data_IF_032907174536
#
_entry.id   IF_032907174536
#
_cell.length_a   1.000
_cell.length_b   1.000
_cell.length_c   1.000
_cell.angle_alpha   90.00
_cell.angle_beta   90.00
_cell.angle_gamma   90.00
#
_symmetry.space_group_name_H-M   'P 1'
#
loop_
_entity.id
_entity.type
_entity.pdbx_description
1 polymer ?
#
# COMPACT_ATOMS: atom_id res chain seq x y z
N UNK A 1 -20.11 -16.31 2.46
CA UNK A 1 -19.55 -17.94 1.77
C UNK A 1 -19.32 -18.28 3.05
N UNK A 2 -20.11 -19.85 3.15
CA UNK A 2 -19.91 -21.12 4.34
C UNK A 2 -18.30 -21.46 3.82
N UNK A 3 -17.57 -21.10 4.96
CA UNK A 3 -15.93 -21.27 5.10
C UNK A 3 -16.17 -22.99 6.23
N UNK A 4 -15.37 -23.92 5.57
CA UNK A 4 -15.39 -25.46 6.22
C UNK A 4 -13.63 -25.64 6.17
N UNK A 5 -13.52 -26.18 7.82
CA UNK A 5 -12.09 -27.12 7.06
C UNK A 5 -12.63 -28.45 7.04
N UNK A 6 -11.44 -28.96 6.06
CA UNK A 6 -11.63 -30.30 5.60
C UNK A 6 -10.89 -31.39 6.67
N UNK A 7 -10.82 -32.23 7.28
CA UNK A 7 -10.00 -33.42 7.40
C UNK A 7 -9.36 -34.29 6.10
N UNK A 8 -8.50 -35.41 6.35
CA UNK A 8 -8.39 -36.46 5.79
C UNK A 8 -8.90 -37.63 4.96
N UNK A 9 -10.27 -37.36 5.20
CA UNK A 9 -11.54 -38.04 4.65
C UNK A 9 -12.32 -37.10 4.04
N UNK A 10 -11.95 -36.00 3.30
CA UNK A 10 -13.07 -34.93 2.77
C UNK A 10 -13.69 -34.78 3.30
N UNK A 11 -13.81 -34.76 4.81
CA UNK A 11 -15.09 -34.21 5.69
C UNK A 11 -15.16 -33.03 6.13
N UNK A 12 -16.45 -32.40 5.53
CA UNK A 12 -16.31 -30.77 5.80
C UNK A 12 -17.14 -30.64 7.44
N UNK A 13 -16.31 -29.79 8.42
CA UNK A 13 -17.04 -28.84 9.03
C UNK A 13 -16.98 -27.61 9.24
N UNK A 14 -18.18 -27.06 9.21
CA UNK A 14 -18.20 -25.69 9.24
C UNK A 14 -17.54 -24.41 10.15
N UNK A 15 -16.96 -24.05 9.43
CA UNK A 15 -15.89 -22.84 10.57
C UNK A 15 -16.98 -21.98 10.75
N UNK A 16 -17.12 -21.17 11.92
CA UNK A 16 -18.01 -19.65 12.31
C UNK A 16 -17.06 -18.71 12.57
N UNK A 17 -18.02 -18.10 11.98
CA UNK A 17 -17.13 -16.26 12.08
C UNK A 17 -17.22 -15.89 14.00
N UNK A 18 -16.34 -15.48 14.57
CA UNK A 18 -16.04 -14.62 15.97
C UNK A 18 -16.45 -13.74 16.07
N UNK A 19 -17.76 -12.87 16.66
CA UNK A 19 -17.08 -11.36 15.89
C UNK A 19 -16.64 -10.55 17.56
N UNK A 20 -15.96 -9.73 16.99
CA UNK A 20 -15.12 -8.79 17.65
C UNK A 20 -16.16 -8.24 19.06
N UNK A 21 -15.93 -8.24 20.13
CA UNK A 21 -16.90 -7.34 21.01
C UNK A 21 -16.56 -6.32 21.02
N UNK A 22 -15.16 -5.70 21.26
CA UNK A 22 -15.10 -3.61 21.15
C UNK A 22 -13.98 -4.30 20.04
N UNK A 23 -13.98 -2.62 19.82
CA UNK A 23 -12.94 -1.72 18.74
C UNK A 23 -11.75 -2.23 19.25
N UNK A 24 -11.38 -1.96 20.26
CA UNK A 24 -10.13 -2.69 21.02
C UNK A 24 -9.18 -3.42 20.67
N UNK A 25 -10.21 -4.74 20.72
CA UNK A 25 -10.03 -6.06 19.62
C UNK A 25 -9.45 -6.02 18.69
N UNK A 26 -9.52 -5.21 17.64
CA UNK A 26 -9.42 -5.24 16.29
C UNK A 26 -8.00 -4.63 16.29
N UNK A 27 -7.92 -3.63 17.38
CA UNK A 27 -6.89 -2.46 16.87
C UNK A 27 -5.60 -2.94 17.30
N UNK A 28 -5.60 -4.14 19.01
CA UNK A 28 -4.41 -4.18 19.72
C UNK A 28 -4.23 -5.35 18.59
N UNK A 29 -5.08 -6.39 17.94
CA UNK A 29 -4.42 -7.38 17.02
C UNK A 29 -4.12 -7.01 15.68
N UNK A 30 -4.75 -5.76 15.39
CA UNK A 30 -3.91 -5.30 13.92
C UNK A 30 -2.83 -4.41 13.84
N UNK A 31 -2.35 -3.67 15.20
CA UNK A 31 -1.55 -3.07 16.21
C UNK A 31 -0.06 -3.82 16.03
N UNK A 32 -0.35 -5.11 16.49
CA UNK A 32 0.79 -6.41 16.97
C UNK A 32 1.17 -7.15 16.02
N UNK A 33 0.34 -6.96 14.54
CA UNK A 33 0.73 -7.76 13.23
C UNK A 33 0.81 -6.71 12.16
N UNK A 34 0.81 -5.53 12.10
CA UNK A 34 0.49 -4.29 11.61
C UNK A 34 1.78 -4.79 10.10
N UNK A 35 3.06 -4.93 10.35
CA UNK A 35 3.85 -5.33 9.06
C UNK A 35 3.48 -6.91 8.55
N UNK A 36 3.23 -7.78 9.23
CA UNK A 36 2.60 -8.59 8.42
C UNK A 36 1.45 -8.79 7.24
N UNK A 37 0.31 -7.43 7.99
CA UNK A 37 -0.89 -7.92 7.39
C UNK A 37 -1.11 -6.34 5.98
N UNK A 38 -0.22 -5.26 6.69
CA UNK A 38 0.16 -4.52 5.93
C UNK A 38 1.30 -3.76 5.22
N UNK A 39 2.27 -4.22 5.38
CA UNK A 39 4.19 -4.44 5.21
C UNK A 39 4.37 -2.58 6.20
N UNK A 40 2.98 -2.21 6.71
CA UNK A 40 3.99 -0.81 7.37
C UNK A 40 4.62 -0.95 8.93
N UNK A 41 5.21 -0.32 9.19
CA UNK A 41 5.67 0.24 10.28
C UNK A 41 4.92 0.83 11.85
N UNK A 42 4.60 0.30 12.44
CA UNK A 42 3.89 0.62 13.67
C UNK A 42 4.74 2.02 14.43
N UNK A 43 4.28 2.99 14.48
CA UNK A 43 4.74 4.44 15.24
C UNK A 43 4.06 4.81 16.35
N UNK A 44 2.75 4.55 16.55
CA UNK A 44 2.52 5.15 17.74
C UNK A 44 0.41 4.80 17.57
N UNK A 45 -0.10 4.32 18.92
CA UNK A 45 -1.19 4.05 19.55
C UNK A 45 -2.00 5.25 20.19
N UNK A 46 -3.32 5.39 20.21
CA UNK A 46 -3.77 6.67 20.41
C UNK A 46 -3.21 7.79 20.31
N UNK A 47 -2.42 8.25 19.18
CA UNK A 47 -2.18 9.34 18.76
C UNK A 47 -3.00 10.97 18.97
N UNK A 48 -2.57 11.94 20.05
CA UNK A 48 -3.68 12.62 20.06
C UNK A 48 -3.44 13.59 20.21
N UNK A 49 -3.63 14.93 18.81
CA UNK A 49 -3.29 16.19 18.54
C UNK A 49 -4.49 17.24 18.78
N UNK A 50 -4.49 17.99 19.29
CA UNK A 50 -5.55 18.81 19.17
C UNK A 50 -6.60 18.16 20.03
N UNK A 51 -8.25 18.53 19.40
CA UNK A 51 -9.42 17.60 19.71
C UNK A 51 -9.32 16.21 19.30
N UNK A 52 -8.63 15.81 18.26
CA UNK A 52 -8.37 14.60 17.47
C UNK A 52 -7.54 13.53 18.50
N UNK A 53 -8.10 12.19 18.48
CA UNK A 53 -7.69 11.19 18.47
C UNK A 53 -7.66 9.74 17.58
N UNK A 54 -6.06 9.91 16.84
CA UNK A 54 -5.85 9.06 15.79
C UNK A 54 -5.67 7.33 16.59
N UNK A 55 -6.53 6.40 16.38
CA UNK A 55 -5.89 5.18 16.92
C UNK A 55 -5.18 4.52 16.92
N UNK A 56 -4.47 4.70 15.56
CA UNK A 56 -3.11 4.01 15.12
C UNK A 56 -2.05 4.77 14.09
N UNK A 57 -1.44 5.61 14.42
CA UNK A 57 0.01 6.24 13.44
C UNK A 57 1.17 4.84 13.16
N UNK A 58 0.28 4.57 11.74
CA UNK A 58 2.10 4.07 10.87
C UNK A 58 2.86 4.66 9.76
N UNK A 59 3.63 4.23 9.42
CA UNK A 59 4.72 4.57 8.45
C UNK A 59 4.87 3.44 7.67
N UNK A 60 4.78 3.87 6.04
CA UNK A 60 4.74 2.92 4.91
C UNK A 60 6.41 3.47 4.67
N UNK A 61 7.26 2.65 5.03
CA UNK A 61 8.42 2.37 4.57
C UNK A 61 8.88 2.51 3.06
N UNK A 62 7.95 2.10 2.12
CA UNK A 62 8.43 2.19 0.74
C UNK A 62 8.03 3.24 -0.15
N UNK A 63 6.87 3.74 0.17
CA UNK A 63 5.99 5.04 0.41
C UNK A 63 6.63 6.57 0.52
N UNK A 64 7.38 5.83 2.02
CA UNK A 64 8.14 7.26 2.54
C UNK A 64 7.33 8.16 3.16
N UNK A 65 6.00 7.47 3.86
CA UNK A 65 4.71 8.32 3.93
C UNK A 65 4.00 7.92 4.95
N UNK A 66 3.16 8.60 5.76
CA UNK A 66 2.75 8.22 6.70
C UNK A 66 1.23 7.38 6.50
N UNK A 67 0.86 6.46 7.44
CA UNK A 67 -0.49 5.80 7.51
C UNK A 67 -1.46 5.98 8.94
N UNK A 68 -2.73 6.75 8.44
CA UNK A 68 -3.45 6.67 9.50
C UNK A 68 -4.27 5.76 9.50
N UNK A 69 -4.65 4.62 10.68
CA UNK A 69 -5.71 3.76 10.63
C UNK A 69 -6.66 4.23 11.66
N UNK A 70 -7.88 3.60 11.27
CA UNK A 70 -8.84 4.22 12.22
C UNK A 70 -10.08 2.58 11.98
N UNK A 71 -9.86 2.37 13.44
CA UNK A 71 -10.66 1.25 13.62
C UNK A 71 -12.35 1.27 13.93
N UNK A 72 -13.44 0.39 13.42
CA UNK A 72 -14.52 0.81 13.36
C UNK A 72 -15.44 -0.63 13.42
N UNK A 73 -16.56 -0.61 14.99
CA UNK A 73 -17.00 -2.17 14.99
C UNK A 73 -18.41 -2.01 14.33
N UNK A 74 -18.76 -0.18 14.79
CA UNK A 74 -20.15 0.23 14.39
C UNK A 74 -19.99 0.82 13.09
N UNK A 75 -21.58 0.81 12.07
CA UNK A 75 -21.43 1.64 10.57
C UNK A 75 -22.07 3.04 10.66
N UNK A 76 -22.10 3.68 11.70
CA UNK A 76 -22.46 5.35 11.69
C UNK A 76 -21.46 5.68 11.61
N UNK A 77 -20.90 6.39 10.64
CA UNK A 77 -19.76 7.23 10.67
C UNK A 77 -19.76 7.28 8.83
N UNK A 78 -18.88 8.54 8.62
CA UNK A 78 -18.24 9.11 7.52
C UNK A 78 -16.86 8.93 7.25
N UNK A 79 -16.87 7.61 6.44
CA UNK A 79 -15.80 7.34 5.80
C UNK A 79 -15.01 8.70 5.03
N UNK A 80 -15.47 9.69 5.01
CA UNK A 80 -15.01 10.84 3.63
C UNK A 80 -14.44 11.68 4.59
N UNK A 81 -15.65 12.36 5.23
CA UNK A 81 -15.67 13.53 6.25
C UNK A 81 -14.33 12.98 7.36
N UNK A 82 -14.06 11.73 7.84
CA UNK A 82 -13.08 11.09 8.80
C UNK A 82 -12.12 11.58 8.44
N UNK A 83 -11.78 10.69 7.42
CA UNK A 83 -10.73 10.47 6.22
C UNK A 83 -10.19 12.15 6.14
N UNK A 84 -10.90 12.87 5.30
CA UNK A 84 -10.44 13.83 5.42
C UNK A 84 -9.53 15.14 6.22
N UNK A 85 -10.70 15.06 7.80
CA UNK A 85 -10.02 15.47 8.58
C UNK A 85 -8.94 15.26 9.36
N UNK A 86 -8.96 13.89 9.56
CA UNK A 86 -7.38 13.29 9.59
C UNK A 86 -6.19 13.89 8.48
N UNK A 87 -6.68 13.60 7.05
CA UNK A 87 -5.46 13.91 6.88
C UNK A 87 -5.31 15.57 6.88
N UNK A 88 -5.93 16.37 6.46
CA UNK A 88 -5.61 17.80 6.97
C UNK A 88 -5.32 18.31 8.20
N UNK A 89 -5.15 17.16 9.10
CA UNK A 89 -4.83 17.28 10.36
C UNK A 89 -3.34 17.05 10.33
N UNK A 90 -3.44 16.19 9.49
CA UNK A 90 -1.52 15.43 9.37
C UNK A 90 -0.82 16.45 8.87
N UNK A 91 -1.33 17.35 7.40
CA UNK A 91 -0.50 17.80 6.45
C UNK A 91 -0.70 19.50 7.65
N UNK A 92 -1.69 19.67 8.25
CA UNK A 92 -1.68 21.39 9.34
C UNK A 92 -0.53 21.17 10.26
N UNK A 93 -0.22 19.62 10.17
CA UNK A 93 0.73 19.29 11.87
C UNK A 93 1.98 18.38 11.92
N UNK A 94 2.74 18.55 10.02
CA UNK A 94 3.30 18.09 9.46
C UNK A 94 4.74 17.69 10.83
N UNK A 95 5.24 18.44 11.25
CA UNK A 95 6.05 18.89 12.40
C UNK A 95 5.84 17.67 13.56
N UNK A 96 4.34 17.34 14.50
CA UNK A 96 4.15 16.82 15.23
C UNK A 96 4.23 15.59 14.82
N UNK A 97 3.06 14.96 13.66
CA UNK A 97 4.10 13.26 13.02
C UNK A 97 5.30 13.26 12.89
N UNK A 98 6.32 14.08 12.64
CA UNK A 98 7.45 13.69 12.27
C UNK A 98 8.58 13.33 13.95
N UNK A 99 7.89 14.00 14.62
CA UNK A 99 8.12 14.37 16.35
C UNK A 99 7.78 12.78 16.38
N UNK A 100 6.91 12.36 16.67
CA UNK A 100 5.85 11.22 17.29
C UNK A 100 6.85 10.18 16.29
N UNK A 101 7.54 9.87 14.99
CA UNK A 101 8.02 9.17 14.80
C UNK A 101 9.15 8.83 15.09
N UNK A 102 9.99 10.04 15.04
CA UNK A 102 10.74 10.04 16.00
C UNK A 102 11.13 9.71 17.19
N UNK A 103 10.40 9.91 18.29
CA UNK A 103 10.18 9.74 19.69
C UNK A 103 10.03 8.11 19.84
N UNK A 104 9.12 7.28 18.90
CA UNK A 104 9.25 5.90 18.82
C UNK A 104 9.82 5.14 18.10
N UNK A 105 10.87 5.57 17.26
CA UNK A 105 11.69 4.59 16.40
C UNK A 105 13.16 5.26 16.92
N UNK A 106 13.80 4.08 15.88
CA UNK A 106 15.29 4.48 16.40
C UNK A 106 16.12 5.14 15.09
N UNK A 107 15.31 4.82 13.97
CA UNK A 107 15.78 6.28 13.07
C UNK A 107 14.77 7.40 12.85
N UNK A 108 15.64 8.31 12.35
CA UNK A 108 14.73 9.69 12.45
C UNK A 108 14.69 10.07 10.93
N UNK A 109 13.33 10.91 10.76
CA UNK A 109 13.03 11.22 9.80
C UNK A 109 13.64 12.96 10.02
N UNK A 110 13.68 13.49 8.59
CA UNK A 110 13.71 14.83 8.52
C UNK A 110 12.67 15.17 7.44
N UNK A 111 11.91 16.55 7.30
CA UNK A 111 10.97 16.81 6.40
C UNK A 111 10.76 16.30 5.11
N UNK A 112 11.84 16.53 4.52
CA UNK A 112 12.16 15.98 3.30
C UNK A 112 12.58 14.27 3.19
N UNK A 113 12.42 13.53 4.17
CA UNK A 113 12.49 12.37 3.77
C UNK A 113 10.61 11.70 3.92
N UNK A 114 9.71 12.49 4.49
CA UNK A 114 8.52 11.89 4.02
C UNK A 114 8.00 13.21 2.63
N UNK A 115 7.12 11.63 2.16
CA UNK A 115 6.30 12.07 0.77
C UNK A 115 4.88 12.24 1.13
N UNK A 116 4.55 13.49 1.80
CA UNK A 116 2.86 13.91 1.99
C UNK A 116 1.84 12.78 0.89
N UNK A 117 2.45 13.23 -0.32
CA UNK A 117 1.29 13.14 -1.09
C UNK A 117 0.78 11.73 -1.35
N UNK A 118 1.88 10.54 -0.38
CA UNK A 118 1.52 9.46 -0.88
C UNK A 118 0.67 8.88 0.84
N UNK A 119 0.72 10.29 1.41
CA UNK A 119 -0.33 9.41 2.43
C UNK A 119 -1.53 9.56 2.66
N UNK A 120 -2.22 8.23 3.21
CA UNK A 120 -3.82 7.52 3.08
C UNK A 120 -4.04 6.99 4.58
N UNK A 121 -5.06 6.92 4.57
CA UNK A 121 -6.33 6.39 6.07
C UNK A 121 -6.91 5.11 5.45
N UNK A 122 -6.41 4.10 6.42
CA UNK A 122 -7.32 3.26 6.23
C UNK A 122 -8.12 3.22 7.71
N UNK A 123 -9.81 2.75 7.31
CA UNK A 123 -10.56 2.63 7.82
C UNK A 123 -10.84 0.82 8.15
N UNK A 124 -10.63 0.01 9.19
CA UNK A 124 -10.64 -1.24 9.49
C UNK A 124 -12.36 -1.71 10.00
N UNK A 125 -12.94 -2.03 10.05
CA UNK A 125 -14.24 -2.62 10.41
C UNK A 125 -14.43 -4.14 10.28
N UNK A 126 -15.27 -5.11 10.85
CA UNK A 126 -15.98 -6.47 10.36
C UNK A 126 -16.76 -5.96 9.53
N UNK A 127 -17.29 -4.97 9.47
CA UNK A 127 -18.06 -4.78 7.59
C UNK A 127 -18.11 -3.44 7.40
N UNK A 128 -18.74 -3.23 6.41
CA UNK A 128 -18.97 -1.83 5.94
C UNK A 128 -20.36 -1.42 5.24
N UNK A 129 -21.39 -0.36 5.23
CA UNK A 129 -22.64 -0.34 4.62
C UNK A 129 -22.38 -0.12 2.95
N UNK A 130 -23.35 -0.27 2.32
CA UNK A 130 -23.12 0.15 0.45
C UNK A 130 -22.91 1.63 0.43
N UNK A 131 -23.04 2.18 1.42
CA UNK A 131 -22.80 3.81 1.01
C UNK A 131 -21.40 3.87 1.27
N UNK A 132 -20.58 3.57 2.52
CA UNK A 132 -19.15 3.36 2.80
C UNK A 132 -18.44 2.77 1.73
N UNK A 133 -19.04 1.98 1.06
CA UNK A 133 -18.25 0.95 0.09
C UNK A 133 -18.12 1.85 -1.28
N UNK A 134 -19.42 2.41 -1.64
CA UNK A 134 -19.61 3.41 -2.97
C UNK A 134 -18.42 4.94 -2.05
N UNK A 135 -18.65 4.96 -1.11
CA UNK A 135 -17.94 6.48 -1.19
C UNK A 135 -16.48 6.14 -1.64
N UNK A 136 -15.83 4.88 -1.61
CA UNK A 136 -14.27 4.78 -2.10
C UNK A 136 -14.32 4.37 -3.40
N UNK A 137 -15.37 4.78 -4.03
CA UNK A 137 -15.52 4.71 -5.93
C UNK A 137 -14.94 6.25 -6.22
N UNK A 138 -14.12 7.08 -5.96
CA UNK A 138 -13.50 8.05 -6.16
C UNK A 138 -12.39 7.73 -6.96
N UNK A 139 -11.82 8.71 -7.96
CA UNK A 139 -9.97 7.84 -8.25
C UNK A 139 -8.89 8.45 -7.31
N UNK A 140 -9.81 9.39 -7.32
CA UNK A 140 -8.46 10.43 -6.07
C UNK A 140 -8.63 10.24 -4.93
N UNK A 141 -9.52 9.35 -3.98
CA UNK A 141 -9.53 9.40 -2.49
C UNK A 141 -8.87 8.60 -2.04
N UNK A 142 -7.62 9.02 -1.10
CA UNK A 142 -6.58 8.34 -0.58
C UNK A 142 -6.97 7.91 0.88
N UNK A 143 -8.38 6.77 0.56
CA UNK A 143 -8.88 6.20 1.91
C UNK A 143 -8.63 4.68 1.61
N UNK A 144 -8.65 4.02 1.83
CA UNK A 144 -8.47 2.20 2.05
C UNK A 144 -9.72 1.97 3.03
N UNK A 145 -10.58 0.71 2.55
CA UNK A 145 -11.54 0.10 3.00
C UNK A 145 -10.89 -1.32 3.43
N UNK A 146 -11.31 -1.66 4.87
CA UNK A 146 -10.34 -2.99 5.03
C UNK A 146 -11.63 -3.85 5.77
N UNK A 147 -12.46 -4.75 5.17
CA UNK A 147 -12.99 -5.70 6.13
C UNK A 147 -12.63 -6.82 6.89
N UNK A 148 -12.33 -7.02 8.50
CA UNK A 148 -11.47 -8.00 9.11
C UNK A 148 -12.82 -9.08 9.90
N UNK A 149 -12.40 -10.37 9.26
CA UNK A 149 -13.27 -11.36 10.28
C UNK A 149 -12.49 -12.27 10.80
N UNK A 150 -12.68 -12.75 12.17
CA UNK A 150 -12.43 -13.76 12.98
C UNK A 150 -12.97 -14.96 13.08
N UNK A 151 -12.39 -16.33 13.15
CA UNK A 151 -13.30 -17.59 13.16
C UNK A 151 -12.75 -18.45 14.30
N UNK A 152 -13.39 -19.77 14.11
CA UNK A 152 -13.60 -20.41 15.22
C UNK A 152 -12.55 -21.39 15.60
N UNK A 153 -12.08 -21.24 14.03
CA UNK A 153 -10.84 -22.02 14.15
C UNK A 153 -9.46 -21.63 13.86
N UNK A 154 -9.31 -20.62 14.67
CA UNK A 154 -7.95 -19.65 14.93
C UNK A 154 -7.56 -18.54 13.89
N UNK A 155 -8.40 -18.80 12.66
CA UNK A 155 -8.32 -17.75 11.34
C UNK A 155 -9.03 -16.59 11.26
N UNK A 156 -7.93 -15.65 10.71
CA UNK A 156 -8.60 -14.12 10.65
C UNK A 156 -8.12 -13.54 9.58
N UNK A 157 -9.37 -13.01 8.67
CA UNK A 157 -9.03 -12.54 7.07
C UNK A 157 -9.02 -11.00 7.01
N UNK A 158 -8.35 -10.39 6.82
CA UNK A 158 -8.38 -9.15 6.34
C UNK A 158 -8.20 -8.99 4.92
N UNK A 159 -9.79 -8.38 4.08
CA UNK A 159 -10.22 -8.26 2.84
C UNK A 159 -10.10 -6.89 2.69
N UNK A 160 -9.05 -6.23 1.62
CA UNK A 160 -9.64 -5.06 0.78
C UNK A 160 -10.47 -5.12 -0.01
N UNK A 161 -11.70 -3.49 0.43
CA UNK A 161 -12.78 -4.00 -0.19
C UNK A 161 -12.00 -2.86 -1.93
N UNK A 162 -11.88 -3.52 -2.89
CA UNK A 162 -11.52 -2.66 -4.29
C UNK A 162 -12.72 -2.42 -4.70
N UNK A 163 -13.05 -1.31 -5.46
CA UNK A 163 -13.86 -0.53 -5.98
C UNK A 163 -13.84 -0.86 -7.98
N UNK A 164 -14.73 -1.28 -8.77
CA UNK A 164 -14.87 -1.80 -9.93
C UNK A 164 -14.55 -0.58 -10.78
N UNK A 165 -13.33 0.00 -10.94
CA UNK A 165 -13.18 1.12 -11.76
C UNK A 165 -13.79 2.41 -10.99
N UNK A 166 -13.09 3.13 -10.01
CA UNK A 166 -13.18 4.61 -9.89
C UNK A 166 -13.69 4.88 -11.30
N UNK A 167 -13.98 6.24 -11.71
CA UNK A 167 -13.82 6.52 -12.64
C UNK A 167 -14.01 8.25 -12.24
N UNK A 168 -15.11 8.69 -11.18
CA UNK A 168 -15.31 10.25 -10.19
C UNK A 168 -14.20 10.41 -10.09
N UNK A 169 -14.05 11.87 -9.99
CA UNK A 169 -12.97 12.19 -8.80
C UNK A 169 -13.74 13.16 -8.11
N UNK A 170 -13.35 12.69 -6.99
CA UNK A 170 -13.57 13.64 -4.60
C UNK A 170 -13.99 14.91 -5.57
N UNK A 171 -13.28 15.61 -7.07
CA UNK A 171 -13.62 17.10 -7.26
C UNK A 171 -14.96 17.62 -7.46
N UNK A 172 -15.36 17.08 -8.02
CA UNK A 172 -16.84 16.91 -8.45
C UNK A 172 -17.77 17.12 -7.38
N UNK A 173 -17.80 16.14 -6.23
CA UNK A 173 -18.68 16.60 -5.01
C UNK A 173 -17.61 17.38 -3.93
N UNK A 174 -16.40 17.80 -4.27
CA UNK A 174 -15.92 18.85 -2.94
C UNK A 174 -15.94 20.70 -3.47
N UNK A 175 -16.85 21.01 -4.38
CA UNK A 175 -16.53 22.45 -4.89
C UNK A 175 -16.67 23.71 -4.24
N UNK A 176 -17.11 23.38 -2.56
CA UNK A 176 -17.67 23.41 -1.52
C UNK A 176 -16.97 23.92 -0.15
N UNK A 177 -15.66 22.71 -0.24
CA UNK A 177 -15.12 22.78 0.83
C UNK A 177 -13.41 22.54 0.77
N UNK A 178 -13.07 23.95 1.52
CA UNK A 178 -11.94 24.41 1.36
C UNK A 178 -10.77 23.15 1.85
N UNK A 179 -11.02 22.63 2.84
CA UNK A 179 -10.59 21.46 3.45
C UNK A 179 -9.79 19.96 2.64
N UNK A 180 -10.94 19.94 1.80
CA UNK A 180 -11.38 18.55 0.79
C UNK A 180 -10.62 19.14 -0.46
N UNK A 181 -10.35 20.14 -0.65
CA UNK A 181 -9.53 20.44 -1.89
C UNK A 181 -7.92 21.24 -1.41
N UNK A 182 -7.75 21.47 -0.18
CA UNK A 182 -6.12 21.75 -0.02
C UNK A 182 -5.51 19.84 0.64
N UNK A 183 -6.12 19.36 1.18
CA UNK A 183 -6.00 18.09 0.97
C UNK A 183 -5.86 17.24 -0.29
N UNK A 184 -6.56 17.19 -1.12
CA UNK A 184 -6.61 16.89 -2.59
C UNK A 184 -5.39 17.07 -3.54
N UNK A 185 -4.72 18.61 -3.27
CA UNK A 185 -3.90 19.29 -3.91
C UNK A 185 -2.56 18.77 -3.47
N UNK A 186 -2.93 17.98 -1.69
CA UNK A 186 -1.20 17.69 -1.43
C UNK A 186 -1.09 16.37 -2.02
N UNK A 187 -1.92 15.38 -1.90
CA UNK A 187 -2.31 13.96 -1.69
C UNK A 187 -2.75 13.95 -2.55
N UNK A 188 -1.80 12.40 -3.26
CA UNK A 188 -2.21 12.18 -4.81
C UNK A 188 -2.09 10.41 -5.07
N UNK A 189 -3.26 10.39 -5.47
CA UNK A 189 -3.81 9.02 -5.77
C UNK A 189 -2.87 8.77 -7.17
N UNK A 190 -1.83 7.96 -7.66
CA UNK A 190 -1.33 7.69 -8.49
C UNK A 190 -1.97 6.74 -9.84
N UNK A 191 -1.99 6.82 -10.79
CA UNK A 191 -2.49 5.62 -11.63
C UNK A 191 -1.74 5.17 -12.82
N UNK A 192 -1.55 4.48 -13.19
CA UNK A 192 -0.45 3.62 -14.15
C UNK A 192 -0.68 4.42 -15.67
N UNK A 193 -1.81 4.54 -15.69
CA UNK A 193 -2.09 5.52 -17.02
C UNK A 193 -1.48 6.46 -16.80
N UNK A 194 -1.17 7.43 -15.52
CA UNK A 194 -0.76 8.93 -15.77
C UNK A 194 1.00 8.11 -15.57
N UNK A 195 1.37 7.37 -15.22
CA UNK A 195 3.24 6.73 -15.88
C UNK A 195 2.88 6.33 -17.40
N UNK A 196 1.92 6.36 -18.06
CA UNK A 196 2.17 5.60 -19.26
C UNK A 196 1.70 7.54 -20.51
N UNK A 197 1.66 8.04 -20.12
CA UNK A 197 0.92 9.30 -20.31
C UNK A 197 2.07 10.08 -20.91
N UNK A 198 2.32 10.19 -22.01
CA UNK A 198 3.62 11.02 -22.76
C UNK A 198 4.42 10.36 -22.76
N UNK A 199 4.51 8.89 -23.14
CA UNK A 199 5.45 7.60 -23.53
C UNK A 199 5.45 7.22 -24.71
N UNK A 200 6.19 7.04 -25.36
CA UNK A 200 6.28 6.19 -26.32
C UNK A 200 5.56 4.77 -26.96
N UNK A 201 5.16 4.39 -27.59
CA UNK A 201 4.22 3.12 -27.67
C UNK A 201 5.43 1.97 -27.68
N UNK A 202 6.83 1.93 -28.18
CA UNK A 202 8.03 1.54 -27.63
C UNK A 202 7.88 0.75 -26.17
N UNK A 203 8.21 2.48 -25.81
CA UNK A 203 8.14 2.08 -23.98
C UNK A 203 6.99 0.96 -23.43
N UNK A 204 5.70 1.43 -23.72
CA UNK A 204 4.54 1.14 -23.10
C UNK A 204 4.38 -0.16 -23.84
N UNK A 205 4.83 -0.63 -24.73
CA UNK A 205 4.84 -1.79 -25.22
C UNK A 205 5.95 -3.33 -24.57
N UNK A 206 7.22 -2.21 -24.16
CA UNK A 206 8.07 -2.81 -23.46
C UNK A 206 7.87 -3.12 -22.09
N UNK A 207 6.74 -1.87 -21.18
CA UNK A 207 6.13 -2.07 -20.22
C UNK A 207 5.33 -3.35 -19.62
N UNK A 208 4.09 -2.85 -21.25
CA UNK A 208 3.31 -4.13 -20.85
C UNK A 208 3.69 -5.74 -20.88
N UNK A 209 4.51 -5.69 -21.67
CA UNK A 209 5.61 -6.94 -21.66
C UNK A 209 6.22 -7.39 -20.17
N UNK A 210 6.98 -6.76 -19.74
CA UNK A 210 7.25 -6.59 -17.99
C UNK A 210 5.97 -7.33 -17.73
N UNK A 211 5.52 -6.37 -17.53
CA UNK A 211 4.06 -6.30 -16.63
C UNK A 211 3.41 -7.84 -16.34
N UNK A 212 2.95 -7.91 -17.92
CA UNK A 212 2.10 -8.89 -18.36
C UNK A 212 3.49 -10.67 -17.73
N UNK A 213 4.60 -10.32 -17.81
CA UNK A 213 5.16 -11.49 -17.65
C UNK A 213 5.73 -11.68 -15.66
N UNK A 214 5.42 -10.37 -15.15
CA UNK A 214 5.87 -10.27 -14.28
C UNK A 214 4.19 -11.71 -13.11
N UNK A 215 3.17 -10.62 -13.56
CA UNK A 215 2.02 -10.96 -13.02
C UNK A 215 1.69 -12.29 -13.53
N UNK A 216 2.28 -13.20 -14.85
CA UNK A 216 2.34 -14.01 -14.85
C UNK A 216 2.82 -15.19 -13.69
N UNK A 217 4.04 -14.59 -12.69
CA UNK A 217 5.10 -15.58 -11.29
C UNK A 217 4.24 -16.28 -11.00
N UNK A 218 3.41 -15.17 -9.70
CA UNK A 218 2.70 -15.16 -8.79
C UNK A 218 0.82 -14.10 -8.65
N UNK A 219 -0.02 -13.98 -8.07
CA UNK A 219 -1.10 -13.09 -7.81
C UNK A 219 -0.28 -12.14 -7.14
N UNK A 220 0.34 -11.21 -8.04
CA UNK A 220 0.51 -9.77 -7.43
C UNK A 220 -0.38 -8.62 -7.63
N UNK A 221 -0.09 -7.75 -6.64
CA UNK A 221 -0.88 -6.27 -7.08
C UNK A 221 0.08 -5.11 -7.22
N UNK A 222 -0.28 -4.70 -8.15
CA UNK A 222 0.25 -3.48 -9.38
C UNK A 222 0.01 -2.06 -8.69
N UNK A 223 0.68 -1.27 -7.64
CA UNK A 223 0.80 -0.24 -7.19
C UNK A 223 1.37 0.91 -7.64
N UNK A 224 0.51 1.85 -8.44
CA UNK A 224 1.68 2.83 -8.90
C UNK A 224 1.81 4.23 -8.25
N UNK A 225 3.06 4.17 -7.80
CA UNK A 225 3.35 5.23 -6.62
C UNK A 225 4.04 6.84 -7.70
N UNK A 226 4.17 7.55 -6.91
CA UNK A 226 4.67 8.23 -7.66
C UNK A 226 5.68 8.97 -8.93
N UNK A 227 6.70 8.18 -9.18
CA UNK A 227 7.69 7.92 -9.67
C UNK A 227 7.93 6.64 -10.44
N UNK A 228 7.68 5.62 -9.96
CA UNK A 228 7.09 4.33 -10.78
C UNK A 228 6.23 3.60 -9.96
N UNK A 229 6.08 2.07 -10.61
CA UNK A 229 5.16 1.10 -10.20
C UNK A 229 5.44 0.43 -9.74
N UNK A 230 4.86 -0.13 -8.60
CA UNK A 230 5.65 -1.65 -7.68
C UNK A 230 4.29 -2.53 -7.93
N UNK A 231 5.00 -3.62 -7.62
CA UNK A 231 4.51 -5.10 -7.66
C UNK A 231 4.66 -6.01 -6.50
N UNK A 232 3.65 -6.00 -5.62
CA UNK A 232 3.42 -6.38 -4.42
C UNK A 232 3.14 -7.66 -4.06
N UNK A 233 3.35 -8.86 -3.41
CA UNK A 233 3.24 -10.04 -3.03
C UNK A 233 2.65 -9.46 -1.45
N UNK A 234 3.27 -10.49 -0.25
CA UNK A 234 3.37 -9.20 1.17
C UNK A 234 3.77 -8.47 1.52
N UNK A 235 5.15 -7.81 1.20
CA UNK A 235 6.09 -6.85 1.03
C UNK A 235 6.41 -6.68 -0.25
N UNK A 236 6.50 -5.16 -0.92
CA UNK A 236 7.42 -5.08 -2.63
C UNK A 236 7.98 -6.45 -2.95
N UNK A 237 8.42 -6.11 -4.28
CA UNK A 237 8.95 -7.43 -5.25
C UNK A 237 9.76 -6.42 -5.61
N UNK A 238 9.36 -5.68 -6.77
CA UNK A 238 9.89 -5.08 -7.92
C UNK A 238 9.27 -3.77 -8.08
N UNK A 239 9.76 -3.06 -8.53
CA UNK A 239 9.62 -1.55 -8.59
C UNK A 239 9.90 -1.14 -10.34
N UNK A 240 9.44 -0.65 -11.35
CA UNK A 240 9.48 -0.52 -12.67
C UNK A 240 9.15 1.17 -12.26
N UNK A 241 10.00 2.16 -13.06
CA UNK A 241 10.04 3.58 -13.68
C UNK A 241 9.75 3.57 -15.30
N UNK A 242 9.24 4.15 -15.81
CA UNK A 242 9.02 4.30 -17.13
C UNK A 242 10.25 5.83 -17.33
N UNK A 243 11.21 5.37 -18.36
CA UNK A 243 11.70 6.53 -19.12
C UNK A 243 11.75 6.71 -20.07
N UNK A 244 12.06 7.86 -20.86
CA UNK A 244 12.22 8.48 -22.39
C UNK A 244 12.71 7.20 -23.57
N UNK A 245 13.48 6.29 -22.55
CA UNK A 245 14.71 5.48 -23.57
C UNK A 245 14.44 4.19 -22.77
N UNK A 246 13.58 3.48 -22.17
CA UNK A 246 13.43 2.11 -21.23
C UNK A 246 12.72 2.34 -20.20
N UNK A 247 12.99 1.00 -19.41
CA UNK A 247 12.83 1.29 -17.93
C UNK A 247 13.51 1.08 -17.50
N UNK A 248 13.91 1.62 -16.38
CA UNK A 248 14.27 1.61 -15.02
C UNK A 248 13.84 0.36 -13.66
N UNK A 249 14.36 -0.77 -13.55
CA UNK A 249 14.04 -1.32 -12.47
C UNK A 249 14.54 -2.02 -10.98
N UNK A 250 14.18 -1.97 -10.54
CA UNK A 250 14.67 -2.18 -8.89
C UNK A 250 14.03 -3.19 -7.94
N UNK A 251 15.24 -4.41 -8.37
CA UNK A 251 14.96 -5.80 -6.71
C UNK A 251 14.52 -5.40 -6.07
N UNK A 252 13.55 -5.30 -4.95
CA UNK A 252 14.03 -5.28 -3.56
C UNK A 252 14.49 -6.39 -2.85
N UNK A 253 15.86 -6.35 -2.94
CA UNK A 253 16.06 -7.40 -2.15
C UNK A 253 17.52 -6.90 -1.67
N UNK A 254 18.14 -6.92 -0.50
CA UNK A 254 19.52 -6.49 -0.17
C UNK A 254 20.55 -6.68 -0.33
N UNK A 255 21.50 -5.94 -0.50
CA UNK A 255 22.77 -6.25 -1.09
C UNK A 255 23.45 -7.56 -0.63
N UNK A 256 23.97 -8.57 -1.47
CA UNK A 256 24.35 -10.01 -1.31
C UNK A 256 23.54 -10.85 -1.52
N UNK A 257 22.17 -10.67 -1.94
CA UNK A 257 20.89 -11.24 -1.72
C UNK A 257 20.43 -11.80 -3.08
N UNK A 258 21.29 -11.55 -4.07
CA UNK A 258 20.92 -11.68 -5.23
C UNK A 258 21.72 -12.26 -6.06
N UNK A 259 21.32 -13.50 -6.59
CA UNK A 259 22.46 -14.19 -7.56
C UNK A 259 22.10 -13.58 -9.00
N UNK A 260 23.24 -12.41 -9.51
CA UNK A 260 22.89 -12.60 -10.90
C UNK A 260 24.84 -12.46 -11.62
N UNK A 261 24.99 -13.67 -11.82
CA UNK A 261 25.68 -14.14 -12.77
C UNK A 261 26.07 -13.64 -13.94
N UNK A 262 25.40 -13.22 -14.56
CA UNK A 262 25.42 -12.03 -15.98
C UNK A 262 26.28 -10.47 -15.34
N UNK A 263 25.79 -10.07 -14.16
CA UNK A 263 26.51 -8.75 -13.71
C UNK A 263 25.11 -7.15 -14.08
N UNK A 264 24.21 -8.03 -14.56
CA UNK A 264 23.34 -6.95 -15.49
C UNK A 264 23.09 -6.01 -14.40
N UNK A 265 22.78 -5.83 -13.13
CA UNK A 265 22.08 -5.44 -11.73
C UNK A 265 23.35 -4.78 -11.36
N UNK A 266 22.91 -3.21 -10.83
CA UNK A 266 23.64 -2.33 -9.86
C UNK A 266 23.53 -2.03 -8.92
N UNK A 267 24.35 -2.43 -8.04
CA UNK A 267 23.87 -2.02 -6.55
C UNK A 267 24.52 -0.38 -6.52
N UNK A 268 23.11 -0.48 -5.73
CA UNK A 268 22.54 1.07 -5.59
C UNK A 268 22.14 1.28 -3.88
N UNK A 269 22.71 0.21 -2.97
CA UNK A 269 22.43 0.34 -1.80
C UNK A 269 22.95 1.76 -0.72
N UNK A 270 23.79 2.14 -1.31
CA UNK A 270 24.35 3.41 -0.57
C UNK A 270 24.47 4.43 -1.52
N UNK A 271 23.24 4.59 -2.61
CA UNK A 271 22.94 5.68 -3.42
C UNK A 271 21.71 5.94 -3.22
N UNK A 272 21.09 7.40 -3.59
CA UNK A 272 19.75 7.91 -3.68
C UNK A 272 19.47 6.99 -4.77
N UNK A 273 18.25 6.21 -4.60
CA UNK A 273 17.40 6.00 -5.71
C UNK A 273 15.63 6.10 -5.12
N UNK A 274 15.50 5.15 -6.50
CA UNK A 274 13.35 5.55 -6.21
C UNK A 274 12.84 4.76 -5.80
N UNK A 275 12.91 3.30 -6.22
CA UNK A 275 12.86 2.12 -5.90
C UNK A 275 13.23 1.52 -4.15
N UNK A 276 12.68 0.51 -4.01
CA UNK A 276 12.93 0.23 -2.44
C UNK A 276 14.32 -0.89 -2.18
N UNK A 277 14.77 -1.60 -3.43
CA UNK A 277 15.83 -2.18 -3.55
C UNK A 277 16.88 -2.29 -3.91
N UNK A 278 17.83 -2.82 -3.55
CA UNK A 278 19.36 -2.21 -3.77
C UNK A 278 19.80 -3.02 -5.07
N UNK A 279 19.75 -3.16 -6.00
CA UNK A 279 19.39 -3.55 -7.39
C UNK A 279 19.02 -3.29 -8.59
N UNK A 280 19.51 -1.93 -8.90
CA UNK A 280 18.97 -1.63 -10.09
C UNK A 280 19.37 -2.07 -11.27
N UNK A 281 18.15 -2.17 -12.43
CA UNK A 281 18.35 -2.44 -13.94
C UNK A 281 17.96 -1.55 -14.83
N UNK A 282 18.80 -1.38 -15.91
CA UNK A 282 18.31 -0.58 -17.47
C UNK A 282 17.79 -1.28 -18.29
N UNK A 283 16.57 -1.07 -18.92
CA UNK A 283 15.90 -2.34 -19.47
C UNK A 283 15.71 -1.27 -20.84
N UNK A 284 16.20 -1.86 -21.80
CA UNK A 284 16.05 -1.00 -22.96
C UNK A 284 15.06 -1.61 -23.96
N UNK A 285 15.74 -3.03 -24.34
CA UNK A 285 15.01 -4.36 -24.71
C UNK A 285 14.15 -5.02 -23.92
N UNK A 286 14.06 -6.56 -24.61
CA UNK A 286 13.04 -7.13 -24.25
C UNK A 286 14.18 -8.50 -24.68
N UNK A 287 15.20 -8.20 -24.92
CA UNK A 287 16.25 -9.73 -25.02
C UNK A 287 16.56 -10.36 -23.79
N UNK A 288 16.83 -9.67 -22.35
CA UNK A 288 17.13 -10.29 -21.58
C UNK A 288 15.76 -10.73 -20.45
N UNK A 289 14.38 -10.60 -20.93
CA UNK A 289 13.28 -10.97 -20.15
C UNK A 289 13.43 -12.33 -19.84
N UNK A 290 13.28 -13.44 -19.74
CA UNK A 290 13.48 -14.55 -19.54
C UNK A 290 14.18 -14.28 -18.01
N UNK A 291 15.42 -14.09 -18.69
CA UNK A 291 16.80 -13.28 -17.17
C UNK A 291 16.55 -12.50 -15.96
N UNK A 292 15.78 -11.70 -16.28
CA UNK A 292 15.06 -10.52 -15.47
C UNK A 292 14.33 -10.91 -14.97
N UNK A 293 13.37 -12.34 -15.28
CA UNK A 293 12.04 -12.93 -14.85
C UNK A 293 12.96 -14.03 -13.74
N UNK A 294 13.97 -14.23 -14.06
CA UNK A 294 14.64 -15.21 -13.02
C UNK A 294 15.06 -14.46 -11.78
N UNK A 295 15.57 -13.40 -11.98
CA UNK A 295 15.92 -12.30 -10.85
C UNK A 295 14.61 -12.23 -9.95
N UNK A 296 13.96 -11.41 -10.76
CA UNK A 296 12.72 -11.08 -10.11
C UNK A 296 12.19 -12.32 -9.40
N UNK A 297 12.21 -13.20 -9.95
CA UNK A 297 11.64 -14.66 -9.31
C UNK A 297 12.79 -14.90 -7.58
N UNK A 298 13.77 -14.83 -7.58
CA UNK A 298 14.41 -14.03 -6.41
C UNK A 298 14.16 -13.61 -5.43
N UNK A 299 13.80 -12.22 -5.83
CA UNK A 299 13.13 -11.06 -5.00
C UNK A 299 11.51 -11.71 -4.22
N UNK A 300 11.05 -12.09 -5.40
CA UNK A 300 9.64 -13.02 -4.71
C UNK A 300 9.72 -13.38 -4.20
N UNK A 301 10.49 -14.27 -3.99
CA UNK A 301 10.46 -15.70 -3.17
C UNK A 301 11.21 -15.03 -1.52
N UNK A 302 11.58 -14.06 -1.94
CA UNK A 302 12.25 -13.21 -0.44
C UNK A 302 10.80 -12.72 0.00
N UNK A 303 9.92 -12.00 -0.12
CA UNK A 303 9.20 -10.89 -0.39
C UNK A 303 7.79 -11.68 0.00
N UNK A 304 7.80 -12.93 -0.24
CA UNK A 304 6.56 -13.88 0.04
C UNK A 304 6.22 -14.59 1.37
N UNK A 305 7.66 -14.52 1.94
CA UNK A 305 7.69 -14.91 3.57
C UNK A 305 7.31 -14.18 4.48
#
# INVERSE_FOLDING_TARGET
MALFNIDNKDKLDQIKELPFKLEKEIQTLTEQNLTAIFGLNFVRSEFSLGNFRIDTLAFDKDASSFVIIEYKRDKNFSVIDQGYAYLSLMLNNKADFILEYNENNKNTLKRDDVDWSQSRVIFISPSFTTYQKEAINFKDLPIELWEVKRYDNKTISYNQIQTSGAQESVKTISRQDDTIEKVTREIKVFTEQEHLDGMSDEIKELYEKFKNAILNLDSLEVKPKKLYTAFVANTNVVDIRLQKNGLKMWLNLQHGQLDDPKGICRDVSQTGHWGNGDYELQINSDDNLEYILSLIKQSLKRNKK
#
